data_IF_959317182001
#
_entry.id   IF_959317182001
#
_cell.length_a   1.000
_cell.length_b   1.000
_cell.length_c   1.000
_cell.angle_alpha   90.00
_cell.angle_beta   90.00
_cell.angle_gamma   90.00
#
_symmetry.space_group_name_H-M   'P 1'
#
loop_
_entity.id
_entity.type
_entity.pdbx_description
1 polymer ?
#
# COMPACT_ATOMS: atom_id res chain seq x y z
N UNK A 1 2.87 16.90 -3.42
CA UNK A 1 2.41 16.52 -2.25
C UNK A 1 2.74 16.96 -1.09
N UNK A 2 2.00 16.90 0.10
CA UNK A 2 2.85 16.94 1.34
C UNK A 2 3.06 15.00 1.85
N UNK A 3 4.33 15.35 2.38
CA UNK A 3 4.63 14.11 2.43
C UNK A 3 4.26 13.19 3.73
N UNK A 4 3.28 13.66 4.38
CA UNK A 4 2.52 12.38 5.36
C UNK A 4 1.83 11.47 5.11
N UNK A 5 0.78 11.75 3.75
CA UNK A 5 0.00 10.69 3.02
C UNK A 5 0.84 10.71 1.56
N UNK A 6 1.33 11.03 1.48
CA UNK A 6 2.27 10.89 -0.06
C UNK A 6 1.77 9.22 -0.65
N UNK A 7 2.22 8.11 0.48
CA UNK A 7 2.35 6.85 -0.03
C UNK A 7 0.75 6.13 -0.18
N UNK A 8 0.01 7.26 0.79
CA UNK A 8 -1.28 6.66 0.27
C UNK A 8 -1.88 6.89 -1.04
N UNK A 9 -1.41 8.23 -0.92
CA UNK A 9 -2.16 8.51 -2.33
C UNK A 9 -1.49 8.24 -3.68
N UNK A 10 0.10 7.83 -3.48
CA UNK A 10 0.60 6.84 -4.35
C UNK A 10 0.35 5.89 -5.18
N UNK A 11 -0.20 5.08 -3.52
CA UNK A 11 -1.41 3.58 -3.83
C UNK A 11 -2.48 3.35 -4.44
N UNK A 12 -3.43 4.68 -4.08
CA UNK A 12 -4.89 4.85 -4.66
C UNK A 12 -4.45 4.86 -5.89
N UNK A 13 -3.92 6.15 -6.65
CA UNK A 13 -3.47 6.53 -8.16
C UNK A 13 -2.92 5.02 -8.47
N UNK A 14 -2.20 4.36 -8.20
CA UNK A 14 -1.73 3.09 -8.70
C UNK A 14 -2.69 2.35 -8.90
N UNK A 15 -4.11 2.14 -8.59
CA UNK A 15 -5.37 1.43 -8.18
C UNK A 15 -6.32 2.49 -9.19
N UNK A 16 -6.43 3.53 -9.42
CA UNK A 16 -7.51 4.13 -10.05
C UNK A 16 -6.88 4.82 -11.43
N UNK A 17 -5.84 4.69 -11.69
CA UNK A 17 -4.92 4.87 -13.05
C UNK A 17 -4.75 3.51 -14.00
N UNK A 18 -5.93 3.00 -14.32
CA UNK A 18 -5.98 1.65 -14.82
C UNK A 18 -5.40 1.85 -16.15
N UNK A 19 -4.75 0.55 -16.78
CA UNK A 19 -3.47 0.92 -18.38
C UNK A 19 -3.05 1.68 -18.40
N UNK A 20 -1.96 2.74 -17.46
CA UNK A 20 -1.73 4.03 -17.33
C UNK A 20 -0.07 3.74 -17.96
N UNK A 21 0.11 4.65 -19.45
CA UNK A 21 1.32 4.26 -20.43
C UNK A 21 2.09 5.50 -19.89
N UNK A 22 1.84 6.44 -19.12
CA UNK A 22 2.79 7.84 -18.55
C UNK A 22 3.38 8.05 -17.48
N UNK A 23 4.30 7.93 -17.26
CA UNK A 23 4.89 8.14 -15.86
C UNK A 23 3.83 9.33 -14.64
N UNK A 24 3.29 8.85 -13.65
CA UNK A 24 2.79 9.36 -12.59
C UNK A 24 3.85 9.97 -11.51
N UNK A 25 4.74 10.67 -11.08
CA UNK A 25 5.59 10.91 -10.24
C UNK A 25 4.97 11.89 -8.96
N UNK A 26 4.94 11.58 -8.00
CA UNK A 26 4.68 12.10 -6.65
C UNK A 26 5.73 12.58 -6.24
N UNK A 27 6.29 13.47 -5.86
CA UNK A 27 7.01 13.95 -4.69
C UNK A 27 6.84 15.52 -4.33
N UNK A 28 7.92 15.93 -3.24
CA UNK A 28 7.83 16.65 -2.21
C UNK A 28 8.65 17.52 -1.29
N UNK A 29 8.65 18.01 -0.67
CA UNK A 29 10.13 18.07 0.74
C UNK A 29 9.52 18.09 2.15
N UNK A 30 10.58 17.92 2.69
CA UNK A 30 10.64 17.69 4.32
C UNK A 30 10.46 19.50 4.48
N UNK A 31 11.10 20.51 3.83
CA UNK A 31 11.53 21.89 3.88
C UNK A 31 10.89 22.18 2.80
N UNK A 32 10.38 23.66 3.01
CA UNK A 32 9.65 24.92 1.95
C UNK A 32 10.45 25.12 1.18
N UNK A 33 10.66 25.57 -0.30
CA UNK A 33 10.92 25.44 -1.42
C UNK A 33 11.75 26.96 -1.27
N UNK A 34 11.20 27.40 0.23
CA UNK A 34 12.29 29.23 0.03
C UNK A 34 13.38 28.91 1.25
N UNK A 35 13.41 28.14 1.75
CA UNK A 35 14.39 27.89 2.82
C UNK A 35 16.21 27.10 1.81
N UNK A 36 16.80 27.96 2.80
CA UNK A 36 18.02 27.80 1.95
C UNK A 36 18.19 25.93 1.82
N UNK A 37 18.23 25.51 2.79
CA UNK A 37 18.57 23.76 3.16
C UNK A 37 17.26 22.77 2.13
N UNK A 38 16.27 23.03 1.51
CA UNK A 38 15.47 22.94 0.85
C UNK A 38 15.28 21.82 -0.03
N UNK A 39 15.00 21.01 0.26
CA UNK A 39 15.23 19.23 -0.52
C UNK A 39 13.80 19.56 -1.86
N UNK A 40 13.34 20.54 -1.59
CA UNK A 40 12.11 20.29 -2.72
C UNK A 40 12.71 20.74 -4.38
N UNK A 41 13.85 21.71 -4.48
CA UNK A 41 14.05 21.76 -5.73
C UNK A 41 14.25 20.84 -6.56
N UNK A 42 15.37 20.09 -5.71
CA UNK A 42 16.40 18.74 -6.36
C UNK A 42 15.52 17.58 -6.60
N UNK A 43 14.19 17.25 -5.49
CA UNK A 43 13.32 16.71 -5.65
C UNK A 43 12.21 17.03 -7.28
N UNK A 44 11.86 18.29 -6.87
CA UNK A 44 11.16 18.97 -8.21
C UNK A 44 11.47 18.72 -9.68
N UNK A 45 12.78 18.96 -9.65
CA UNK A 45 13.49 19.07 -10.77
C UNK A 45 13.74 17.51 -11.41
N UNK A 46 14.35 16.93 -10.57
CA UNK A 46 14.41 15.14 -11.06
C UNK A 46 13.12 14.42 -11.63
N UNK A 47 12.29 14.82 -10.71
CA UNK A 47 11.22 14.02 -10.65
C UNK A 47 10.22 14.57 -12.15
N UNK A 48 10.26 15.63 -12.54
CA UNK A 48 10.69 16.59 -13.72
C UNK A 48 11.16 15.56 -15.02
N UNK A 49 12.47 15.26 -14.32
CA UNK A 49 13.44 14.56 -15.47
C UNK A 49 13.00 13.07 -15.86
N UNK A 50 12.56 12.70 -14.77
CA UNK A 50 12.07 10.99 -14.97
C UNK A 50 10.73 11.05 -15.82
N UNK A 51 9.85 12.01 -15.41
CA UNK A 51 8.62 12.01 -16.12
C UNK A 51 8.77 12.30 -17.61
N UNK A 52 9.91 12.98 -17.83
CA UNK A 52 10.37 13.07 -18.94
C UNK A 52 11.02 12.06 -19.61
N UNK A 53 11.55 11.39 -19.04
CA UNK A 53 12.58 10.29 -19.45
C UNK A 53 11.93 9.21 -20.44
N UNK A 54 12.74 8.91 -21.34
CA UNK A 54 12.07 8.26 -22.61
C UNK A 54 13.19 6.76 -22.78
N UNK A 55 12.80 5.76 -23.57
CA UNK A 55 13.79 4.77 -23.65
C UNK A 55 14.07 5.37 -25.04
N UNK A 56 15.18 3.94 -26.03
CA UNK A 56 15.66 4.21 -27.36
C UNK A 56 14.73 4.40 -28.68
N UNK A 57 13.04 3.57 -27.35
CA UNK A 57 12.23 3.35 -29.09
C UNK A 57 11.00 4.90 -28.65
N UNK A 58 11.33 5.73 -27.84
CA UNK A 58 10.55 6.77 -27.72
C UNK A 58 9.53 6.55 -26.67
N UNK A 59 9.14 5.47 -25.99
CA UNK A 59 8.49 5.19 -24.71
C UNK A 59 9.01 5.32 -23.38
N UNK A 60 7.98 6.00 -22.66
CA UNK A 60 8.03 6.29 -21.14
C UNK A 60 9.22 5.25 -19.82
N UNK A 61 10.42 5.77 -19.72
CA UNK A 61 10.79 4.41 -19.06
C UNK A 61 10.23 3.77 -17.72
N UNK A 62 9.31 5.18 -17.33
CA UNK A 62 8.41 4.83 -15.72
C UNK A 62 6.90 4.66 -16.12
N UNK A 63 6.08 3.74 -16.78
CA UNK A 63 4.76 3.99 -17.03
C UNK A 63 4.26 3.48 -16.29
N UNK A 64 4.29 3.49 -14.63
CA UNK A 64 3.47 3.76 -13.53
C UNK A 64 3.76 5.04 -12.80
N UNK A 65 2.54 4.48 -11.43
CA UNK A 65 2.62 5.46 -10.71
C UNK A 65 3.57 5.62 -9.14
N UNK A 66 4.91 6.56 -9.43
CA UNK A 66 5.78 6.10 -8.19
C UNK A 66 5.95 7.74 -7.29
N UNK A 67 6.56 7.28 -6.21
CA UNK A 67 7.21 8.16 -5.70
C UNK A 67 8.36 8.72 -5.45
N UNK A 68 9.07 9.62 -5.97
CA UNK A 68 10.40 10.39 -5.61
C UNK A 68 11.05 11.14 -4.69
N UNK A 69 11.58 10.33 -3.87
CA UNK A 69 12.56 11.64 -2.81
C UNK A 69 13.62 10.79 -1.98
N UNK A 70 14.62 11.45 -1.91
CA UNK A 70 16.04 11.62 -1.51
C UNK A 70 16.98 10.66 -2.42
N UNK A 71 17.00 11.03 -4.25
CA UNK A 71 17.35 10.43 -5.12
C UNK A 71 17.26 9.03 -5.84
N UNK A 72 15.96 8.59 -4.65
CA UNK A 72 15.40 7.08 -4.96
C UNK A 72 14.27 7.52 -5.31
N UNK A 73 13.85 6.57 -6.81
CA UNK A 73 12.37 6.32 -6.87
C UNK A 73 11.46 5.07 -7.04
N UNK A 74 10.43 4.84 -5.96
CA UNK A 74 10.22 3.49 -5.55
C UNK A 74 8.43 4.28 -6.45
N UNK A 75 8.15 2.50 -6.41
CA UNK A 75 7.00 2.03 -6.82
C UNK A 75 5.49 2.73 -6.04
N UNK A 76 4.89 3.76 -6.44
CA UNK A 76 4.31 4.20 -5.31
C UNK A 76 3.28 3.27 -4.01
N UNK A 77 2.76 2.14 -4.77
CA UNK A 77 1.71 1.15 -4.11
C UNK A 77 2.44 0.14 -3.07
N UNK A 78 4.21 0.42 -3.14
CA UNK A 78 5.18 -0.45 -2.37
C UNK A 78 6.24 0.38 -1.39
N UNK A 79 5.58 2.27 -1.15
CA UNK A 79 6.05 3.08 -0.29
C UNK A 79 5.47 2.78 0.69
N UNK A 80 6.26 3.43 2.03
CA UNK A 80 5.97 3.69 3.33
C UNK A 80 7.05 5.16 3.79
N UNK A 81 6.38 5.67 4.58
CA UNK A 81 7.07 7.06 5.27
C UNK A 81 7.75 6.37 6.30
N UNK A 82 9.07 6.52 6.89
CA UNK A 82 9.49 5.55 7.84
C UNK A 82 10.69 6.62 8.50
N UNK A 83 10.42 7.90 8.09
CA UNK A 83 10.96 9.10 8.91
C UNK A 83 9.91 10.48 8.88
N UNK A 84 9.68 11.01 10.13
CA UNK A 84 9.17 11.92 10.51
C UNK A 84 10.04 13.53 9.22
N UNK A 85 11.43 13.74 10.01
CA UNK A 85 12.34 14.69 10.11
C UNK A 85 13.66 14.40 9.14
N UNK A 86 14.07 13.25 8.66
CA UNK A 86 14.47 13.12 7.95
C UNK A 86 14.32 13.40 6.35
N UNK A 87 15.22 13.64 5.36
CA UNK A 87 15.24 13.97 4.30
C UNK A 87 14.86 12.25 3.40
N UNK A 88 15.65 11.23 4.38
CA UNK A 88 15.25 10.15 3.66
C UNK A 88 14.00 9.30 4.36
N UNK A 89 12.86 10.47 4.15
CA UNK A 89 11.61 10.20 4.72
C UNK A 89 10.76 8.76 4.15
N UNK A 90 11.07 8.01 2.84
CA UNK A 90 10.41 6.95 2.31
C UNK A 90 11.41 5.85 2.34
N UNK A 91 10.99 4.90 1.98
CA UNK A 91 11.61 3.21 1.67
C UNK A 91 10.34 2.50 0.91
N UNK A 92 10.57 1.42 0.30
CA UNK A 92 10.18 0.30 -0.21
C UNK A 92 11.05 -0.34 0.26
N UNK A 93 9.97 -1.24 1.27
CA UNK A 93 10.78 -1.95 2.33
C UNK A 93 10.53 -3.76 1.23
N UNK A 94 9.70 -3.91 0.38
CA UNK A 94 9.50 -5.51 -0.06
C UNK A 94 9.27 -5.32 -1.54
N UNK A 95 10.17 -4.20 -2.59
CA UNK A 95 10.50 -4.26 -3.47
C UNK A 95 11.34 -2.89 -3.53
N UNK A 96 12.60 -3.35 -4.75
CA UNK A 96 13.69 -2.68 -4.95
C UNK A 96 12.74 -1.51 -5.32
N UNK A 97 14.19 -0.23 -5.49
CA UNK A 97 13.60 0.73 -5.96
C UNK A 97 13.79 0.66 -7.37
N UNK A 98 12.87 1.80 -8.38
CA UNK A 98 12.97 1.51 -9.65
C UNK A 98 13.78 2.09 -10.68
N UNK A 99 14.47 3.50 -9.17
CA UNK A 99 15.73 4.00 -9.92
C UNK A 99 16.29 4.88 -8.82
N UNK A 100 17.62 5.23 -9.22
CA UNK A 100 18.47 6.21 -8.71
C UNK A 100 19.01 7.25 -9.16
N UNK A 101 18.66 8.14 -8.63
CA UNK A 101 19.35 9.35 -9.05
C UNK A 101 20.80 9.72 -8.55
N UNK A 102 22.03 9.54 -8.96
CA UNK A 102 23.58 9.66 -9.00
C UNK A 102 23.45 10.86 -9.99
N UNK A 103 24.93 11.40 -10.69
CA UNK A 103 25.18 11.89 -11.56
C UNK A 103 24.77 11.51 -12.91
N UNK A 104 24.07 10.14 -12.69
CA UNK A 104 22.79 10.05 -14.15
C UNK A 104 21.91 9.16 -13.02
N UNK A 105 20.38 8.87 -13.95
CA UNK A 105 19.61 8.25 -13.28
C UNK A 105 19.37 6.89 -13.98
N UNK A 106 20.10 5.63 -12.92
CA UNK A 106 19.95 4.43 -13.58
C UNK A 106 18.61 4.38 -12.86
N UNK A 107 18.09 3.28 -14.10
CA UNK A 107 16.77 2.82 -13.82
C UNK A 107 17.15 1.35 -13.90
N UNK A 108 16.30 0.32 -13.00
CA UNK A 108 16.26 -0.86 -12.85
C UNK A 108 14.77 -1.48 -13.42
N UNK A 109 15.13 -1.61 -15.26
CA UNK A 109 14.20 -2.52 -15.85
C UNK A 109 13.47 -3.74 -15.59
N UNK A 110 14.01 -4.32 -13.85
CA UNK A 110 13.34 -5.62 -13.96
C UNK A 110 12.58 -5.28 -12.70
N UNK A 111 12.83 -4.08 -11.91
CA UNK A 111 11.47 -3.62 -11.23
C UNK A 111 10.36 -2.89 -11.63
N UNK A 112 10.46 -2.13 -13.24
CA UNK A 112 9.93 -1.55 -13.54
C UNK A 112 8.55 -2.13 -14.24
N UNK A 113 7.34 -1.69 -13.82
CA UNK A 113 6.13 -2.54 -14.66
C UNK A 113 6.25 -2.38 -16.28
N UNK A 114 5.68 -3.37 -17.06
CA UNK A 114 5.98 -3.06 -18.03
C UNK A 114 4.96 -2.23 -18.40
N UNK A 115 4.72 -1.61 -19.62
CA UNK A 115 4.10 -0.78 -20.57
C UNK A 115 2.29 -1.72 -20.65
N UNK A 116 1.25 -1.51 -20.30
CA UNK A 116 0.47 -2.39 -20.60
C UNK A 116 -0.50 -1.89 -22.13
N UNK A 117 -0.69 -2.89 -22.51
CA UNK A 117 -1.55 -2.72 -23.49
C UNK A 117 -2.65 -3.02 -23.55
N UNK A 118 -3.53 -2.02 -22.43
CA UNK A 118 -5.00 -1.95 -22.51
C UNK A 118 -5.29 -0.49 -22.12
N UNK A 119 -6.26 -0.02 -22.81
CA UNK A 119 -6.72 1.38 -22.55
C UNK A 119 -6.53 2.00 -21.15
N UNK A 120 -6.61 3.76 -21.60
CA UNK A 120 -6.66 4.01 -20.32
C UNK A 120 -7.67 4.49 -19.84
N UNK A 121 -7.68 4.36 -18.62
CA UNK A 121 -9.45 4.45 -17.79
C UNK A 121 -9.04 4.54 -16.43
N UNK A 122 -9.66 5.85 -16.37
CA UNK A 122 -9.88 6.40 -14.59
C UNK A 122 -10.86 6.00 -13.79
N UNK A 123 -10.42 5.45 -12.91
CA UNK A 123 -11.77 4.93 -11.53
C UNK A 123 -11.36 5.82 -11.10
N UNK A 124 -13.05 7.02 -10.35
CA UNK A 124 -13.37 7.77 -9.33
C UNK A 124 -14.03 6.84 -8.45
N UNK A 125 -13.96 6.01 -7.75
CA UNK A 125 -15.08 5.39 -7.11
C UNK A 125 -13.94 5.21 -5.85
N UNK A 126 -13.92 5.44 -4.88
CA UNK A 126 -13.74 4.90 -4.19
C UNK A 126 -14.32 4.82 -2.57
N UNK A 127 -14.85 3.50 -1.52
CA UNK A 127 -15.35 2.80 -0.75
C UNK A 127 -14.62 3.90 0.42
N UNK A 128 -14.94 4.49 1.21
CA UNK A 128 -14.40 4.85 2.88
C UNK A 128 -14.94 3.45 3.92
N UNK A 129 -15.77 3.01 3.53
CA UNK A 129 -16.40 2.26 4.65
C UNK A 129 -15.60 1.09 5.20
N UNK A 130 -14.18 1.58 5.23
CA UNK A 130 -12.98 0.61 5.73
C UNK A 130 -12.33 1.19 6.98
N UNK A 131 -11.44 0.07 7.68
CA UNK A 131 -10.62 0.65 9.06
C UNK A 131 -9.24 -0.09 9.15
N UNK A 132 -8.35 0.73 9.86
CA UNK A 132 -7.01 0.04 10.35
C UNK A 132 -7.27 -0.40 11.47
N UNK A 133 -6.58 -1.11 12.06
CA UNK A 133 -6.65 -2.15 13.30
C UNK A 133 -5.33 -2.39 13.71
N UNK A 134 -4.41 -1.62 14.25
CA UNK A 134 -3.26 -1.95 14.69
C UNK A 134 -3.20 -2.77 15.87
N UNK A 135 -2.60 -4.23 15.82
CA UNK A 135 -2.70 -4.64 17.11
C UNK A 135 -1.82 -4.63 18.32
N UNK A 136 -1.59 -4.42 19.52
CA UNK A 136 -0.57 -4.02 20.44
C UNK A 136 -1.04 -5.34 21.26
N UNK A 137 0.29 -5.60 22.34
CA UNK A 137 0.08 -6.39 23.56
C UNK A 137 -0.99 -5.85 24.61
N UNK A 138 -2.05 -6.67 25.21
CA UNK A 138 -3.29 -5.96 26.31
C UNK A 138 -4.12 -5.07 25.16
N UNK A 139 -4.01 -5.09 23.92
CA UNK A 139 -5.45 -4.92 23.40
C UNK A 139 -6.59 -5.57 23.60
N UNK A 140 -7.91 -4.86 24.43
CA UNK A 140 -8.51 -5.29 25.06
C UNK A 140 -9.61 -5.85 24.11
N UNK A 141 -10.06 -7.04 24.09
CA UNK A 141 -11.34 -7.72 23.84
C UNK A 141 -12.99 -6.46 23.23
N UNK A 142 -12.92 -6.15 24.07
CA UNK A 142 -14.41 -5.24 23.96
C UNK A 142 -14.15 -4.05 22.93
N UNK A 143 -13.05 -3.56 23.04
CA UNK A 143 -12.23 -2.21 22.63
C UNK A 143 -12.67 -2.73 21.26
N UNK A 144 -11.59 -3.90 20.55
CA UNK A 144 -12.13 -4.28 18.95
C UNK A 144 -13.21 -4.68 18.41
N UNK A 145 -14.00 -5.22 19.49
CA UNK A 145 -15.47 -5.80 19.08
C UNK A 145 -16.59 -4.35 19.01
N UNK A 146 -16.52 -3.28 19.82
CA UNK A 146 -16.70 -1.65 19.59
C UNK A 146 -16.47 -1.27 18.27
N UNK A 147 -14.93 -1.11 18.00
CA UNK A 147 -14.66 -0.71 16.33
C UNK A 147 -15.41 -1.69 15.35
N UNK A 148 -15.06 -2.66 15.16
CA UNK A 148 -15.76 -3.29 14.42
C UNK A 148 -17.28 -3.28 14.63
N UNK A 149 -18.02 -2.68 15.56
CA UNK A 149 -19.29 -2.65 15.14
C UNK A 149 -19.86 -1.16 14.60
N UNK A 150 -18.86 -0.21 13.90
CA UNK A 150 -18.79 0.93 13.33
C UNK A 150 -20.08 0.44 12.26
N UNK A 151 -21.05 1.38 11.52
CA UNK A 151 -22.01 1.65 11.07
C UNK A 151 -21.44 1.29 9.29
N UNK A 152 -21.74 0.44 9.11
CA UNK A 152 -21.69 0.54 7.30
C UNK A 152 -20.29 -0.28 7.01
N UNK A 153 -19.47 -0.19 7.73
CA UNK A 153 -18.35 -0.89 8.36
C UNK A 153 -17.63 -2.50 6.80
N UNK A 154 -17.25 -2.21 6.02
CA UNK A 154 -17.07 -3.15 4.79
C UNK A 154 -16.21 -4.12 5.28
N UNK A 155 -14.89 -3.10 5.46
CA UNK A 155 -13.68 -4.16 5.66
C UNK A 155 -12.44 -3.47 6.71
N UNK A 156 -11.55 -4.32 7.27
CA UNK A 156 -10.47 -3.99 8.12
C UNK A 156 -9.47 -4.61 7.87
N UNK A 157 -8.16 -3.68 7.57
CA UNK A 157 -7.01 -4.14 7.58
C UNK A 157 -6.19 -4.03 9.26
N UNK A 158 -6.51 -5.51 9.33
CA UNK A 158 -5.68 -6.00 10.53
C UNK A 158 -4.17 -5.57 10.31
N UNK A 159 -3.42 -4.84 11.09
CA UNK A 159 -1.82 -4.72 11.13
C UNK A 159 -1.29 -5.25 13.01
N UNK A 160 -0.95 -7.01 11.90
CA UNK A 160 -0.58 -7.62 12.99
C UNK A 160 1.20 -7.89 13.42
N UNK A 161 1.40 -8.84 14.10
CA UNK A 161 2.89 -9.00 14.66
C UNK A 161 3.48 -9.90 13.65
N UNK A 162 4.85 -9.78 13.23
CA UNK A 162 5.49 -10.44 12.97
C UNK A 162 5.23 -11.02 11.28
N UNK A 163 5.21 -12.26 11.27
CA UNK A 163 4.28 -12.46 10.22
C UNK A 163 3.13 -12.72 9.96
N UNK A 164 1.96 -12.09 10.49
CA UNK A 164 0.71 -12.13 10.56
C UNK A 164 0.02 -12.77 12.01
N UNK A 165 0.80 -12.54 13.11
CA UNK A 165 0.16 -13.23 14.47
C UNK A 165 -0.69 -12.15 14.96
N UNK A 166 -1.73 -12.51 15.61
CA UNK A 166 -2.48 -12.12 16.52
C UNK A 166 -2.83 -12.72 18.04
N UNK A 167 -3.41 -12.14 18.80
CA UNK A 167 -3.99 -12.34 19.78
C UNK A 167 -4.63 -13.87 19.52
N UNK A 168 -4.42 -14.79 20.78
CA UNK A 168 -5.34 -15.95 20.85
C UNK A 168 -6.84 -16.36 21.91
N UNK A 169 -6.91 -14.94 22.48
CA UNK A 169 -7.94 -14.72 23.62
C UNK A 169 -9.05 -15.21 22.88
N UNK A 170 -10.05 -16.02 23.45
CA UNK A 170 -11.30 -16.35 22.98
C UNK A 170 -12.26 -15.11 22.63
N UNK A 171 -11.90 -14.60 23.66
CA UNK A 171 -13.31 -13.11 23.58
C UNK A 171 -12.85 -11.87 22.58
N UNK A 172 -11.78 -12.07 21.66
CA UNK A 172 -10.57 -11.21 20.89
C UNK A 172 -10.82 -12.09 19.27
N UNK A 173 -11.28 -13.40 19.11
CA UNK A 173 -11.62 -14.17 18.69
C UNK A 173 -13.11 -14.20 17.88
N UNK A 174 -13.81 -14.00 18.84
CA UNK A 174 -14.89 -14.21 18.83
C UNK A 174 -15.92 -12.54 18.45
N UNK A 175 -14.92 -11.70 18.29
CA UNK A 175 -15.09 -10.30 18.44
C UNK A 175 -14.84 -10.11 16.53
N UNK A 176 -13.61 -10.84 16.42
CA UNK A 176 -13.64 -11.25 14.83
C UNK A 176 -14.46 -12.27 13.95
N UNK A 177 -14.63 -13.04 14.86
CA UNK A 177 -15.73 -14.00 13.83
C UNK A 177 -17.45 -13.03 13.92
N UNK A 178 -17.93 -12.13 15.09
CA UNK A 178 -19.02 -11.59 14.62
C UNK A 178 -18.77 -10.64 13.68
N UNK A 179 -17.93 -10.41 13.66
CA UNK A 179 -17.52 -9.10 12.49
C UNK A 179 -17.49 -9.77 11.02
N UNK A 180 -16.71 -10.61 10.68
CA UNK A 180 -17.36 -11.51 9.39
C UNK A 180 -18.72 -12.13 9.48
N UNK A 181 -19.09 -12.55 10.58
CA UNK A 181 -20.38 -13.23 10.35
C UNK A 181 -21.59 -11.74 9.88
N UNK A 182 -21.09 -10.45 9.96
CA UNK A 182 -22.10 -9.45 9.73
C UNK A 182 -21.27 -8.72 8.37
N UNK A 183 -20.49 -9.59 7.83
CA UNK A 183 -20.21 -9.41 6.25
C UNK A 183 -18.96 -8.77 6.55
N UNK A 184 -17.90 -8.14 7.55
CA UNK A 184 -16.95 -7.17 7.39
C UNK A 184 -15.62 -8.45 6.99
N UNK A 185 -14.91 -7.60 5.98
CA UNK A 185 -13.44 -8.39 5.20
C UNK A 185 -13.07 -8.39 5.90
N UNK A 186 -11.98 -8.99 6.96
CA UNK A 186 -10.89 -8.56 7.51
C UNK A 186 -9.27 -9.42 6.79
N UNK A 187 -8.62 -7.77 6.26
CA UNK A 187 -7.21 -8.45 5.88
C UNK A 187 -6.11 -8.25 6.51
N UNK A 188 -5.42 -9.06 6.67
CA UNK A 188 -4.56 -9.52 7.70
C UNK A 188 -2.79 -8.61 6.82
N UNK A 189 -2.10 -7.47 7.52
CA UNK A 189 -1.13 -7.20 7.07
C UNK A 189 0.13 -7.48 8.19
N UNK A 190 0.83 -7.63 7.71
CA UNK A 190 2.43 -7.21 8.83
C UNK A 190 2.21 -5.54 9.51
N UNK A 191 2.52 -5.53 10.61
CA UNK A 191 2.98 -3.63 11.00
C UNK A 191 4.75 -3.60 10.98
N UNK A 192 5.13 -5.04 10.54
CA UNK A 192 6.70 -4.66 10.23
C UNK A 192 7.12 -3.77 9.18
N UNK A 193 7.75 -2.65 9.23
CA UNK A 193 7.97 -2.13 7.97
C UNK A 193 8.12 -2.87 6.84
N UNK A 194 9.26 -4.26 7.30
CA UNK A 194 9.40 -5.14 5.77
C UNK A 194 8.97 -6.62 6.00
N UNK A 195 8.88 -7.17 5.39
CA UNK A 195 8.46 -8.78 5.46
C UNK A 195 7.12 -9.13 5.02
N UNK A 196 6.44 -10.57 4.93
CA UNK A 196 5.10 -10.60 4.45
C UNK A 196 4.21 -11.26 5.40
N UNK A 197 3.31 -11.49 5.65
CA UNK A 197 2.45 -12.51 6.13
C UNK A 197 2.40 -13.78 5.95
N UNK A 198 2.78 -14.50 6.54
CA UNK A 198 2.81 -16.07 6.31
C UNK A 198 1.57 -17.28 7.21
N UNK A 199 0.66 -17.01 7.06
CA UNK A 199 -0.82 -17.76 7.50
C UNK A 199 -0.29 -18.83 7.44
N UNK A 200 -0.39 -19.55 8.52
CA UNK A 200 -0.25 -21.04 8.71
C UNK A 200 0.99 -21.34 9.28
N UNK A 201 1.91 -20.76 9.36
CA UNK A 201 3.78 -20.96 9.86
C UNK A 201 3.42 -21.08 11.05
N UNK A 202 2.46 -20.46 12.33
CA UNK A 202 2.11 -20.27 13.60
C UNK A 202 0.89 -20.70 13.88
N UNK A 203 1.03 -21.45 14.78
CA UNK A 203 -0.39 -21.59 15.40
C UNK A 203 -1.64 -20.48 15.77
N UNK A 204 -0.75 -19.55 16.41
CA UNK A 204 -1.72 -18.25 16.57
C UNK A 204 -1.89 -17.73 15.37
N UNK A 205 -1.69 -18.07 13.84
CA UNK A 205 -1.92 -17.68 13.03
C UNK A 205 -3.11 -18.72 11.93
N UNK A 206 -3.43 -20.32 12.95
CA UNK A 206 -4.28 -21.00 12.63
C UNK A 206 -5.61 -19.94 12.57
N UNK A 207 -6.01 -19.82 14.26
CA UNK A 207 -7.07 -19.23 14.28
C UNK A 207 -7.71 -18.10 13.19
N UNK A 208 -6.74 -17.26 12.60
CA UNK A 208 -7.23 -16.57 11.68
C UNK A 208 -7.07 -17.04 10.13
N UNK A 209 -6.97 -18.20 9.76
CA UNK A 209 -7.44 -18.34 8.59
C UNK A 209 -8.61 -19.29 8.80
N UNK A 210 -8.79 -20.29 9.99
CA UNK A 210 -10.08 -20.86 10.23
C UNK A 210 -11.47 -19.57 10.64
N UNK A 211 -11.20 -18.33 10.95
CA UNK A 211 -11.97 -17.36 10.39
C UNK A 211 -12.04 -16.58 9.22
N UNK A 212 -11.09 -17.15 8.48
CA UNK A 212 -11.34 -16.65 7.28
C UNK A 212 -10.76 -15.53 6.43
N UNK A 213 -9.69 -14.88 7.30
CA UNK A 213 -8.78 -13.55 7.33
C UNK A 213 -8.22 -13.74 6.26
N UNK A 214 -8.02 -12.91 5.14
CA UNK A 214 -7.50 -12.92 4.11
C UNK A 214 -6.05 -12.62 4.23
N UNK A 215 -4.91 -13.45 3.96
CA UNK A 215 -3.61 -13.07 3.78
C UNK A 215 -3.43 -11.92 3.05
N UNK A 216 -2.92 -10.59 3.51
CA UNK A 216 -2.14 -9.37 2.70
C UNK A 216 -0.76 -9.48 2.06
N UNK A 217 -0.28 -10.96 2.21
CA UNK A 217 1.42 -11.02 1.95
C UNK A 217 1.88 -9.93 2.54
N UNK A 218 2.77 -9.38 1.02
CA UNK A 218 3.68 -8.31 1.31
C UNK A 218 3.51 -7.19 1.13
N UNK A 219 2.08 -6.81 1.22
CA UNK A 219 1.49 -5.53 0.94
C UNK A 219 1.83 -4.30 2.11
N UNK A 220 1.65 -3.02 2.22
CA UNK A 220 2.04 -2.32 3.30
C UNK A 220 0.79 -1.87 3.31
N UNK A 221 0.50 -0.98 4.58
CA UNK A 221 -1.14 -0.57 5.24
C UNK A 221 -1.40 0.01 4.00
N UNK A 222 -0.40 1.45 3.88
CA UNK A 222 -1.35 2.26 2.57
C UNK A 222 -1.53 1.84 1.62
N UNK A 223 -0.95 0.24 0.98
CA UNK A 223 -1.32 -0.29 -0.22
C UNK A 223 -2.80 -0.95 -0.52
N UNK A 224 -2.59 -1.65 0.91
CA UNK A 224 -3.76 -2.70 1.42
C UNK A 224 -5.32 -2.34 1.88
N UNK A 225 -5.33 -0.70 2.27
CA UNK A 225 -6.12 0.22 2.75
C UNK A 225 -6.70 0.96 1.49
N UNK A 226 -6.18 1.29 0.56
CA UNK A 226 -6.55 1.62 -0.81
C UNK A 226 -6.77 1.18 -1.64
N UNK A 227 -6.42 -0.44 -2.01
CA UNK A 227 -6.97 -1.28 -2.79
C UNK A 227 -7.74 -1.76 -2.08
N UNK A 228 -8.20 -1.77 -0.84
CA UNK A 228 -9.82 -2.27 -0.16
C UNK A 228 -10.63 -0.78 -0.52
N UNK A 229 -10.26 0.08 -0.42
CA UNK A 229 -11.33 1.34 -0.65
C UNK A 229 -11.72 1.14 -1.97
N UNK A 230 -10.80 0.82 -3.16
CA UNK A 230 -10.95 0.63 -4.77
C UNK A 230 -11.64 -0.16 -4.85
N UNK A 231 -11.26 -1.65 -4.52
CA UNK A 231 -11.87 -2.84 -4.94
C UNK A 231 -13.64 -2.41 -4.48
N UNK A 232 -13.99 -1.97 -3.17
CA UNK A 232 -15.23 -1.60 -2.83
C UNK A 232 -16.10 -0.76 -3.92
N UNK A 233 -15.23 0.32 -4.25
CA UNK A 233 -15.40 1.51 -5.27
C UNK A 233 -16.41 0.96 -6.25
N UNK A 234 -15.30 -0.17 -7.04
CA UNK A 234 -15.35 -0.97 -7.72
C UNK A 234 -16.75 -1.87 -7.86
N UNK A 235 -17.64 -1.85 -7.04
CA UNK A 235 -18.75 -3.10 -6.38
C UNK A 235 -18.32 -4.06 -6.10
N UNK A 236 -16.81 -4.20 -5.85
CA UNK A 236 -16.61 -5.78 -5.60
C UNK A 236 -17.32 -6.03 -4.25
N UNK A 237 -18.70 -7.13 -3.87
CA UNK A 237 -18.76 -7.08 -2.80
C UNK A 237 -18.44 -7.98 -1.60
N UNK A 238 -18.33 -7.97 -0.38
CA UNK A 238 -17.67 -9.24 0.44
C UNK A 238 -17.53 -10.59 0.40
N UNK A 239 -18.36 -11.14 -0.27
CA UNK A 239 -18.62 -12.37 -1.03
C UNK A 239 -17.10 -13.03 -1.89
N UNK A 240 -16.75 -11.64 -2.74
CA UNK A 240 -15.83 -11.70 -3.62
C UNK A 240 -14.78 -10.86 -3.53
N UNK A 241 -14.79 -9.87 -2.44
CA UNK A 241 -13.41 -9.56 -2.11
C UNK A 241 -12.32 -10.16 -1.44
N UNK A 242 -12.81 -11.02 -0.66
CA UNK A 242 -11.69 -11.77 -0.33
C UNK A 242 -10.88 -12.78 -1.32
N UNK A 243 -11.14 -12.95 -2.29
CA UNK A 243 -10.90 -13.37 -3.30
C UNK A 243 -10.06 -12.70 -4.37
N UNK A 244 -10.28 -11.12 -4.51
CA UNK A 244 -9.83 -10.26 -5.42
C UNK A 244 -8.63 -9.45 -4.42
N UNK A 245 -8.42 -9.50 -2.76
CA UNK A 245 -7.43 -8.59 -2.71
C UNK A 245 -6.13 -9.17 -2.20
N UNK A 246 -5.90 -10.81 -2.28
CA UNK A 246 -4.65 -11.49 -2.49
C UNK A 246 -4.04 -11.64 -4.30
N UNK A 247 -5.07 -10.95 -5.15
CA UNK A 247 -4.33 -10.93 -6.50
C UNK A 247 -3.87 -9.55 -6.75
N UNK A 248 -2.59 -9.86 -7.35
CA UNK A 248 -2.29 -8.29 -7.50
C UNK A 248 -2.59 -7.57 -8.60
N UNK A 249 -2.75 -6.32 -8.41
CA UNK A 249 -3.29 -5.29 -9.66
C UNK A 249 -2.24 -4.44 -10.42
N UNK A 250 -1.50 -4.28 -10.07
CA UNK A 250 -0.75 -3.02 -10.03
C UNK A 250 0.81 -3.33 -9.30
N UNK A 251 1.29 -4.11 -8.93
CA UNK A 251 2.87 -4.19 -8.49
C UNK A 251 3.00 -4.26 -7.34
N UNK A 252 1.65 -4.11 -6.35
CA UNK A 252 1.87 -3.74 -4.88
C UNK A 252 2.16 -5.02 -3.97
N UNK A 253 1.67 -6.13 -4.33
CA UNK A 253 1.83 -7.45 -3.95
C UNK A 253 2.02 -8.28 -4.65
N UNK A 254 3.95 -9.06 -3.43
CA UNK A 254 4.29 -10.60 -4.24
C UNK A 254 3.76 -11.68 -4.38
N UNK A 255 3.40 -12.40 -5.59
CA UNK A 255 3.06 -13.66 -5.05
C UNK A 255 4.10 -14.77 -4.54
N UNK A 256 3.51 -15.64 -3.76
CA UNK A 256 4.80 -16.73 -3.17
C UNK A 256 5.24 -17.76 -4.42
#
# INVERSE_FOLDING_TARGET
HGSDTMAYTASALSFLLEGLGKPVVLTGSQLPIGTIRTDARENLITAIEIAAARDEEGRPRVPEVAVYFEYHLYRGNRTVKVHAERFEAFRSPNWPPLAEAGVRIRYDHRAILPLRERPFKVHTALDDRVGVLPLFPGIRPDWVRSALSTPDLMGVVLATFGSGNGPTDPAFIEALREARDRGIVLLNVTQCVGGRVEQGRYATSAAFNELGVVPGGDLTVEAALTKMMFLLGEGVGPAVLPERLPVPICGELTLA
#
